data_IF_532044124646
#
_entry.id   IF_532044124646
#
_cell.length_a   1.000
_cell.length_b   1.000
_cell.length_c   1.000
_cell.angle_alpha   90.00
_cell.angle_beta   90.00
_cell.angle_gamma   90.00
#
_symmetry.space_group_name_H-M   'P 1'
#
loop_
_entity.id
_entity.type
_entity.pdbx_description
1 polymer ?
#
# COMPACT_ATOMS: atom_id res chain seq x y z
N UNK A 1 21.96 -4.91 -14.43
CA UNK A 1 22.25 -4.52 -13.45
C UNK A 1 20.26 -4.29 -12.66
N UNK A 2 20.27 -4.98 -11.71
CA UNK A 2 18.90 -4.89 -11.26
C UNK A 2 18.34 -3.38 -10.45
N UNK A 3 16.76 -3.06 -10.99
CA UNK A 3 16.25 -1.65 -10.40
C UNK A 3 16.35 -1.99 -8.84
N UNK A 4 16.86 -0.92 -8.10
CA UNK A 4 16.74 -0.88 -6.62
C UNK A 4 15.43 -0.33 -5.88
N UNK A 5 14.29 -0.31 -6.70
CA UNK A 5 13.18 0.59 -6.60
C UNK A 5 11.81 -1.12 -6.40
N UNK A 6 11.77 -1.43 -4.72
CA UNK A 6 11.06 -2.03 -4.33
C UNK A 6 9.72 -2.20 -5.24
N UNK A 7 8.94 -3.22 -5.61
CA UNK A 7 7.63 -2.80 -5.66
C UNK A 7 6.55 -2.44 -5.18
N UNK A 8 5.34 -1.82 -5.20
CA UNK A 8 4.15 -1.24 -4.21
C UNK A 8 3.99 -2.82 -3.32
N UNK A 9 3.95 -3.92 -3.62
CA UNK A 9 3.23 -4.83 -3.19
C UNK A 9 4.05 -4.97 -1.81
N UNK A 10 5.53 -5.12 -3.00
CA UNK A 10 6.40 -5.67 -1.70
C UNK A 10 6.49 -4.34 -0.24
N UNK A 11 5.98 -3.50 -0.58
CA UNK A 11 6.71 -2.07 0.23
C UNK A 11 5.06 -1.79 0.95
N UNK A 12 4.39 -2.44 0.57
CA UNK A 12 3.03 -2.75 1.43
C UNK A 12 3.29 -3.59 3.16
N UNK A 13 3.41 -4.48 2.10
CA UNK A 13 4.19 -6.15 2.71
C UNK A 13 4.62 -6.05 4.17
N UNK A 14 6.06 -4.91 3.40
CA UNK A 14 6.73 -4.15 5.07
C UNK A 14 6.14 -3.78 5.88
N UNK A 15 5.31 -2.48 5.53
CA UNK A 15 4.46 -1.99 6.11
C UNK A 15 3.61 -2.50 6.87
N UNK A 16 2.98 -3.50 6.95
CA UNK A 16 2.09 -4.91 7.23
C UNK A 16 2.44 -5.38 8.12
N UNK A 17 3.82 -6.05 8.49
CA UNK A 17 4.44 -6.65 9.00
C UNK A 17 4.82 -5.71 10.32
N UNK A 18 4.79 -4.31 10.10
CA UNK A 18 5.31 -3.66 11.15
C UNK A 18 4.12 -2.80 12.14
N UNK A 19 2.82 -3.61 11.13
CA UNK A 19 1.62 -2.90 12.19
C UNK A 19 0.93 -4.23 12.45
N UNK A 20 1.46 -5.17 12.47
CA UNK A 20 1.04 -6.23 12.62
C UNK A 20 -0.61 -7.05 11.68
N UNK A 21 -0.43 -6.74 10.84
CA UNK A 21 -1.18 -6.71 9.83
C UNK A 21 -0.50 -7.93 8.72
N UNK A 22 -1.43 -9.35 8.85
CA UNK A 22 -1.35 -10.70 8.17
C UNK A 22 -1.65 -11.07 7.11
N UNK A 23 -2.35 -9.85 6.33
CA UNK A 23 -2.50 -10.00 5.13
C UNK A 23 -3.23 -9.44 4.47
N UNK A 24 -4.05 -9.20 2.97
CA UNK A 24 -4.24 -8.23 2.17
C UNK A 24 -6.05 -8.24 3.37
N UNK A 25 -6.55 -8.82 2.92
CA UNK A 25 -7.95 -9.27 3.76
C UNK A 25 -7.94 -8.24 5.05
N UNK A 26 -6.58 -8.31 5.84
CA UNK A 26 -7.39 -7.62 6.90
C UNK A 26 -7.11 -6.47 7.12
N UNK A 27 -5.98 -5.96 6.57
CA UNK A 27 -6.01 -4.91 5.72
C UNK A 27 -6.86 -3.93 5.00
N UNK A 28 -7.12 -4.38 4.14
CA UNK A 28 -9.01 -4.10 3.43
C UNK A 28 -9.69 -3.67 4.64
N UNK A 29 -9.77 -4.64 5.89
CA UNK A 29 -10.81 -4.52 6.76
C UNK A 29 -10.48 -3.32 7.53
N UNK A 30 -9.37 -3.51 7.78
CA UNK A 30 -8.70 -1.88 8.37
C UNK A 30 -8.88 -0.81 7.59
N UNK A 31 -8.29 -0.77 6.75
CA UNK A 31 -8.14 0.54 5.99
C UNK A 31 -9.19 1.06 5.47
N UNK A 32 -10.24 0.24 5.45
CA UNK A 32 -11.65 0.62 4.48
C UNK A 32 -11.96 0.39 3.18
N UNK A 33 -10.66 -0.19 2.55
CA UNK A 33 -10.97 -0.03 1.30
C UNK A 33 -11.12 -1.58 0.97
N UNK A 34 -11.96 -1.71 -0.01
CA UNK A 34 -12.58 -3.25 -0.06
C UNK A 34 -11.51 -3.91 -0.79
N UNK A 35 -11.97 -5.86 -0.39
CA UNK A 35 -10.55 -6.34 -1.08
C UNK A 35 -9.85 -6.29 -2.43
N UNK A 36 -11.38 -6.33 -2.84
CA UNK A 36 -11.33 -6.78 -4.34
C UNK A 36 -10.72 -5.20 -5.25
N UNK A 37 -11.15 -4.36 -4.77
CA UNK A 37 -10.71 -2.69 -5.26
C UNK A 37 -9.07 -2.65 -4.66
N UNK A 38 -8.59 -3.14 -3.17
CA UNK A 38 -7.14 -3.35 -2.95
C UNK A 38 -6.32 -3.90 -3.79
N UNK A 39 -6.45 -5.13 -4.01
CA UNK A 39 -6.01 -6.44 -5.00
C UNK A 39 -5.72 -5.62 -6.35
N UNK A 40 -6.54 -5.10 -6.62
CA UNK A 40 -6.18 -4.22 -7.97
C UNK A 40 -5.38 -3.23 -8.07
N UNK A 41 -5.73 -2.40 -7.02
CA UNK A 41 -5.01 -1.43 -6.69
C UNK A 41 -3.21 -1.80 -6.88
N UNK A 42 -3.11 -2.85 -6.05
CA UNK A 42 -1.71 -3.58 -5.78
C UNK A 42 -1.06 -3.56 -6.76
N UNK A 43 -2.06 -4.37 -7.70
CA UNK A 43 -1.58 -4.75 -9.28
C UNK A 43 -1.22 -3.93 -10.22
N UNK A 44 -1.73 -2.82 -10.11
CA UNK A 44 -1.75 -1.84 -10.85
C UNK A 44 -1.32 -0.26 -9.81
N UNK A 45 -0.25 -0.17 -9.40
CA UNK A 45 -0.55 1.22 -8.22
C UNK A 45 -0.56 2.47 -8.74
N UNK A 46 -0.55 2.41 -10.22
CA UNK A 46 -0.57 3.60 -10.82
C UNK A 46 -2.23 4.12 -10.59
N UNK A 47 -3.04 3.09 -10.20
CA UNK A 47 -4.46 3.19 -10.33
C UNK A 47 -4.91 3.50 -8.85
N UNK A 48 -4.25 3.73 -7.70
CA UNK A 48 -4.43 4.54 -6.09
C UNK A 48 -4.95 5.71 -6.27
N UNK A 49 -6.36 5.98 -5.62
CA UNK A 49 -7.24 7.05 -5.94
C UNK A 49 -6.20 7.89 -4.59
N UNK A 50 -6.23 9.57 -4.20
CA UNK A 50 -5.86 10.01 -3.41
C UNK A 50 -6.47 9.26 -2.34
N UNK A 51 -7.64 9.42 -2.28
CA UNK A 51 -8.49 9.08 -1.04
C UNK A 51 -7.61 7.29 -0.51
N UNK A 52 -7.65 6.77 -0.96
CA UNK A 52 -6.85 5.47 -0.39
C UNK A 52 -5.68 5.50 -0.32
N UNK A 53 -5.02 6.00 -0.98
CA UNK A 53 -3.06 6.24 -0.17
C UNK A 53 -3.42 7.20 0.86
N UNK A 54 -4.20 7.84 1.17
CA UNK A 54 -4.52 8.29 2.65
C UNK A 54 -4.76 7.22 3.95
N UNK A 55 -6.18 6.94 3.60
CA UNK A 55 -6.38 5.79 4.51
C UNK A 55 -5.19 4.92 4.62
N UNK A 56 -4.63 4.28 4.08
CA UNK A 56 -3.62 3.77 3.80
C UNK A 56 -2.41 4.34 5.05
N UNK A 57 -2.02 5.45 4.20
CA UNK A 57 -1.30 6.12 4.85
C UNK A 57 -1.44 6.10 7.03
N UNK A 58 -2.82 6.82 6.98
CA UNK A 58 -3.09 6.97 8.17
C UNK A 58 -3.27 5.47 9.06
N UNK A 59 -3.09 4.32 8.46
CA UNK A 59 -3.12 2.85 9.24
C UNK A 59 -1.53 2.53 9.46
N UNK A 60 -0.62 2.71 8.38
CA UNK A 60 0.02 2.56 7.91
C UNK A 60 1.62 3.11 8.13
N UNK A 61 1.46 4.47 8.29
CA UNK A 61 2.27 5.68 8.31
C UNK A 61 3.53 5.78 7.60
N UNK A 62 3.18 5.80 6.23
CA UNK A 62 4.15 5.64 5.59
C UNK A 62 5.61 7.01 5.71
N UNK A 63 6.26 6.88 5.50
CA UNK A 63 7.35 7.66 5.39
C UNK A 63 7.13 8.69 3.76
N UNK A 64 7.81 10.07 4.04
CA UNK A 64 7.50 10.88 2.69
C UNK A 64 7.77 10.96 1.49
N UNK A 65 9.25 9.82 1.51
CA UNK A 65 10.08 9.15 0.67
C UNK A 65 8.80 8.10 -0.03
N UNK A 66 8.73 6.99 0.66
CA UNK A 66 7.23 5.60 0.37
C UNK A 66 6.12 6.10 -0.09
N UNK A 67 6.04 7.36 0.42
CA UNK A 67 4.59 7.95 0.45
C UNK A 67 4.58 8.63 -1.29
N UNK A 68 5.85 8.90 -1.32
CA UNK A 68 6.04 9.55 -2.88
C UNK A 68 5.88 8.18 -4.06
N UNK A 69 6.48 7.13 -3.47
CA UNK A 69 6.78 6.06 -4.53
C UNK A 69 5.67 5.40 -4.61
N UNK A 70 4.31 5.28 -3.85
CA UNK A 70 3.08 5.31 -3.99
C UNK A 70 1.89 5.74 -4.93
N UNK A 71 2.60 7.29 -4.54
CA UNK A 71 1.75 8.34 -5.25
C UNK A 71 2.28 8.32 -6.75
N UNK A 72 3.44 7.78 -7.03
CA UNK A 72 4.16 7.77 -8.78
C UNK A 72 3.67 6.67 -9.17
N UNK A 73 3.23 5.64 -8.32
CA UNK A 73 2.75 4.42 -8.95
C UNK A 73 4.09 3.40 -9.38
#
# INVERSE_FOLDING_TARGET
MVSARPSIKKLLLLYMIEADINNFSELSRQSGIDYQTLNVRIKNPGTFRVYEIRQLDELLHFTDEDLNLIVRG
#
